data_IF_833849150584
#
_entry.id   IF_833849150584
#
_cell.length_a   1.000
_cell.length_b   1.000
_cell.length_c   1.000
_cell.angle_alpha   90.00
_cell.angle_beta   90.00
_cell.angle_gamma   90.00
#
_symmetry.space_group_name_H-M   'P 1'
#
loop_
_entity.id
_entity.type
_entity.pdbx_description
1 polymer ?
#
# COMPACT_ATOMS: atom_id res chain seq x y z
N UNK A 1 -22.68 41.08 -22.74
CA UNK A 1 -22.04 40.22 -22.40
C UNK A 1 -22.23 39.10 -23.54
N UNK A 2 -21.17 38.81 -24.34
CA UNK A 2 -21.58 38.61 -26.12
C UNK A 2 -21.21 36.82 -25.66
N UNK A 3 -22.44 35.38 -25.96
CA UNK A 3 -22.38 34.38 -25.87
C UNK A 3 -21.15 33.63 -26.74
N UNK A 4 -21.01 34.39 -27.53
CA UNK A 4 -20.33 33.76 -28.78
C UNK A 4 -18.79 33.58 -28.45
N UNK A 5 -18.10 34.77 -27.42
CA UNK A 5 -16.70 34.41 -27.08
C UNK A 5 -16.47 33.69 -26.01
N UNK A 6 -17.36 33.36 -25.63
CA UNK A 6 -17.46 32.47 -24.20
C UNK A 6 -17.41 30.66 -24.93
N UNK A 7 -18.20 30.33 -26.10
CA UNK A 7 -18.54 29.11 -26.25
C UNK A 7 -17.38 29.15 -27.24
N UNK A 8 -16.41 29.73 -28.09
CA UNK A 8 -15.64 30.13 -28.91
C UNK A 8 -14.42 29.44 -27.59
N UNK A 9 -14.16 30.27 -26.39
CA UNK A 9 -13.34 30.15 -25.68
C UNK A 9 -13.26 28.57 -24.71
N UNK A 10 -14.64 28.40 -24.40
CA UNK A 10 -14.87 26.87 -24.25
C UNK A 10 -14.44 25.92 -25.11
N UNK A 11 -14.55 25.94 -26.55
CA UNK A 11 -13.86 25.16 -27.29
C UNK A 11 -12.81 25.12 -27.96
N UNK A 12 -12.27 26.25 -27.34
CA UNK A 12 -10.77 26.37 -27.99
C UNK A 12 -10.30 25.48 -26.61
N UNK A 13 -10.39 25.60 -25.80
CA UNK A 13 -10.13 24.97 -23.70
C UNK A 13 -10.40 23.58 -23.78
N UNK A 14 -11.57 23.07 -24.51
CA UNK A 14 -11.90 22.03 -25.27
C UNK A 14 -10.96 21.07 -25.86
N UNK A 15 -10.57 22.09 -27.04
CA UNK A 15 -9.92 21.45 -28.31
C UNK A 15 -8.36 21.41 -28.14
N UNK A 16 -7.58 22.29 -26.91
CA UNK A 16 -6.30 22.12 -25.94
C UNK A 16 -6.47 21.02 -25.12
N UNK A 17 -7.57 21.06 -24.66
CA UNK A 17 -7.47 19.49 -23.33
C UNK A 17 -7.43 18.49 -24.11
N UNK A 18 -7.84 18.33 -25.32
CA UNK A 18 -7.69 17.50 -26.21
C UNK A 18 -6.80 17.09 -27.16
N UNK A 19 -5.90 18.51 -27.45
CA UNK A 19 -4.82 18.57 -28.20
C UNK A 19 -3.22 18.51 -27.49
N UNK A 20 -3.28 18.55 -26.12
CA UNK A 20 -2.21 17.81 -25.45
C UNK A 20 -1.79 17.00 -25.44
N UNK A 21 -1.11 15.96 -26.28
CA UNK A 21 -0.67 15.04 -26.97
C UNK A 21 0.56 14.61 -25.89
N UNK A 22 0.30 14.94 -24.37
CA UNK A 22 1.13 15.04 -23.38
C UNK A 22 0.31 15.20 -22.07
N UNK A 23 -0.73 14.49 -21.92
CA UNK A 23 -0.90 13.84 -20.27
C UNK A 23 0.03 13.41 -19.68
N UNK A 24 0.47 14.29 -18.83
CA UNK A 24 1.05 13.34 -17.24
C UNK A 24 0.00 12.33 -16.68
N UNK A 25 1.28 10.92 -16.59
CA UNK A 25 0.41 9.94 -15.88
C UNK A 25 0.33 10.15 -14.82
N UNK A 26 -0.98 10.00 -13.88
CA UNK A 26 -1.08 9.94 -12.56
C UNK A 26 -1.14 8.33 -11.82
N UNK A 27 -0.61 8.37 -11.00
CA UNK A 27 -0.44 6.73 -10.24
C UNK A 27 -0.75 7.40 -9.17
N UNK A 28 -1.73 6.41 -8.51
CA UNK A 28 -1.56 6.31 -7.14
C UNK A 28 -1.35 4.90 -6.77
N UNK A 29 -0.26 4.90 -5.20
CA UNK A 29 0.62 4.48 -4.32
C UNK A 29 -0.10 4.17 -3.03
N UNK A 30 -0.63 3.19 -2.81
CA UNK A 30 -1.36 3.14 -1.35
C UNK A 30 -0.50 2.33 -0.59
N UNK A 31 -0.01 2.69 0.72
CA UNK A 31 0.66 1.91 1.41
C UNK A 31 -0.01 1.24 2.62
N UNK A 32 0.40 -0.12 3.07
CA UNK A 32 -0.77 -0.58 4.32
C UNK A 32 0.33 -1.61 4.26
N UNK A 33 -0.07 -2.12 5.72
CA UNK A 33 0.71 -3.34 6.70
C UNK A 33 1.72 -3.01 8.00
N UNK A 34 2.22 -3.78 7.88
CA UNK A 34 2.72 -3.36 10.01
C UNK A 34 3.44 -2.32 10.34
N UNK A 35 3.19 -2.07 11.20
CA UNK A 35 4.04 -0.70 11.92
C UNK A 35 5.60 -0.76 12.10
N UNK A 36 5.94 0.59 11.73
CA UNK A 36 7.67 0.42 11.57
C UNK A 36 8.18 -0.69 10.87
N UNK A 37 7.55 -0.96 10.17
CA UNK A 37 8.38 -2.30 8.98
C UNK A 37 9.27 -1.33 8.05
N UNK A 38 9.06 0.08 7.69
CA UNK A 38 9.98 0.54 7.07
C UNK A 38 9.13 1.22 5.87
N UNK A 39 7.69 1.20 5.98
CA UNK A 39 6.75 2.37 4.81
C UNK A 39 7.54 3.66 4.49
N UNK A 40 7.29 4.13 5.39
CA UNK A 40 7.93 5.70 5.38
C UNK A 40 9.59 6.04 4.98
N UNK A 41 10.49 4.89 5.65
CA UNK A 41 12.03 4.71 4.73
C UNK A 41 11.19 4.98 3.28
N UNK A 42 11.03 3.92 2.85
CA UNK A 42 10.87 3.43 1.73
C UNK A 42 10.65 4.57 0.80
N UNK A 43 9.51 4.94 1.19
CA UNK A 43 8.44 6.35 0.84
C UNK A 43 9.23 7.49 0.52
N UNK A 44 10.61 8.10 1.55
CA UNK A 44 11.42 9.04 1.24
C UNK A 44 12.48 8.68 0.56
N UNK A 45 12.51 7.39 0.10
CA UNK A 45 13.52 7.19 -1.13
C UNK A 45 13.35 6.91 -2.12
N UNK A 46 11.68 6.75 -2.41
CA UNK A 46 11.55 7.56 -3.23
C UNK A 46 11.74 8.91 -3.92
N UNK A 47 11.09 9.81 -2.45
CA UNK A 47 11.55 11.14 -3.22
C UNK A 47 13.12 11.59 -3.25
N UNK A 48 14.37 10.80 -3.17
CA UNK A 48 15.55 10.64 -2.98
C UNK A 48 15.54 11.79 -1.75
N UNK A 49 14.55 11.58 -0.66
CA UNK A 49 15.01 12.44 0.48
C UNK A 49 16.18 11.75 1.90
N UNK A 50 16.71 12.80 2.38
CA UNK A 50 17.98 11.56 3.28
C UNK A 50 17.51 12.61 4.63
N UNK A 51 15.59 12.49 5.02
CA UNK A 51 15.13 12.95 5.49
C UNK A 51 14.95 11.39 7.00
N UNK A 52 15.42 11.82 8.13
CA UNK A 52 14.25 10.82 9.06
C UNK A 52 13.24 10.29 9.19
N UNK A 53 12.72 9.32 9.16
CA UNK A 53 11.05 8.75 9.03
C UNK A 53 10.75 9.23 9.86
N UNK A 54 9.16 9.70 10.23
CA UNK A 54 8.33 10.30 11.28
C UNK A 54 7.44 9.54 11.55
N UNK A 55 6.74 9.01 12.81
CA UNK A 55 6.02 8.03 12.82
C UNK A 55 4.61 8.34 12.24
N UNK A 56 4.31 7.47 11.76
CA UNK A 56 2.90 7.73 10.57
C UNK A 56 2.00 7.45 11.62
N UNK A 57 0.84 8.71 12.20
CA UNK A 57 -0.27 8.54 13.54
C UNK A 57 -1.32 7.58 12.55
N UNK A 58 -1.58 7.89 11.61
CA UNK A 58 -3.37 8.14 10.63
C UNK A 58 -2.71 7.21 9.35
N UNK A 59 -3.48 8.58 8.37
CA UNK A 59 -3.22 8.52 6.90
C UNK A 59 -2.77 9.47 6.53
N UNK A 60 -1.23 9.46 5.94
CA UNK A 60 -0.37 10.26 5.31
C UNK A 60 -0.62 10.36 3.79
N UNK A 61 -0.80 11.73 3.05
CA UNK A 61 -0.46 11.73 1.94
C UNK A 61 0.97 13.01 1.69
N UNK A 62 1.82 12.09 -0.04
CA UNK A 62 2.33 13.06 -0.15
C UNK A 62 2.46 12.68 -1.59
N UNK A 63 2.51 13.19 -2.66
CA UNK A 63 3.11 13.33 -4.37
C UNK A 63 4.31 13.69 -4.67
N UNK A 64 4.73 13.28 -5.90
CA UNK A 64 5.78 14.01 -6.63
C UNK A 64 5.38 13.83 -8.31
N UNK A 65 6.44 13.91 -8.79
CA UNK A 65 6.88 13.97 -10.19
C UNK A 65 8.30 13.69 -10.52
N UNK A 66 7.88 12.53 -11.04
CA UNK A 66 9.28 12.30 -11.75
C UNK A 66 9.19 12.85 -13.45
N UNK A 67 10.15 12.82 -13.72
CA UNK A 67 10.60 13.27 -15.01
C UNK A 67 10.95 11.88 -15.89
N UNK A 68 10.03 11.39 -17.06
CA UNK A 68 10.78 10.52 -17.63
C UNK A 68 11.95 11.16 -18.62
N UNK A 69 12.22 10.01 -19.37
CA UNK A 69 13.00 11.18 -20.66
C UNK A 69 12.09 11.49 -21.77
N UNK A 70 10.84 11.92 -21.44
CA UNK A 70 10.10 12.48 -22.29
C UNK A 70 10.19 14.09 -21.27
N UNK A 71 9.51 14.91 -22.03
CA UNK A 71 9.47 16.42 -20.93
C UNK A 71 8.12 16.82 -20.71
N UNK A 72 7.85 15.43 -20.58
CA UNK A 72 6.22 15.55 -19.50
C UNK A 72 6.48 14.56 -18.18
N UNK A 73 6.16 15.25 -17.12
CA UNK A 73 6.79 14.53 -15.87
C UNK A 73 5.18 13.67 -15.45
N UNK A 74 5.47 12.60 -15.18
CA UNK A 74 4.27 11.62 -14.21
C UNK A 74 4.44 12.09 -12.89
N UNK A 75 3.09 11.86 -13.04
CA UNK A 75 2.75 12.10 -10.92
C UNK A 75 2.30 11.20 -10.53
N UNK A 76 3.15 10.84 -9.27
CA UNK A 76 2.93 9.77 -8.17
C UNK A 76 1.96 10.51 -6.97
N UNK A 77 1.01 9.72 -6.52
CA UNK A 77 -0.04 9.93 -5.23
C UNK A 77 0.44 9.19 -4.13
N UNK A 78 0.76 8.91 -3.37
CA UNK A 78 1.16 7.72 -2.49
C UNK A 78 0.24 8.12 -1.09
N UNK A 79 -0.45 7.65 -0.77
CA UNK A 79 -0.80 7.47 0.44
C UNK A 79 -0.21 6.15 1.60
N UNK A 80 0.07 6.69 3.15
CA UNK A 80 0.43 5.61 3.79
C UNK A 80 -0.35 5.29 5.20
N UNK A 81 -0.88 4.40 4.94
CA UNK A 81 -1.22 4.16 6.30
C UNK A 81 -0.83 3.41 7.39
N UNK A 82 -0.44 4.75 8.90
CA UNK A 82 0.46 4.26 9.63
C UNK A 82 -0.58 3.38 10.71
N UNK A 83 0.04 2.90 11.82
CA UNK A 83 -1.01 2.26 13.35
C UNK A 83 -1.23 1.13 12.86
N UNK A 84 -0.99 0.20 11.55
CA UNK A 84 -1.22 -1.23 11.45
C UNK A 84 -2.57 -1.90 11.08
N UNK A 85 -2.61 -2.65 11.58
CA UNK A 85 -4.08 -3.05 11.54
C UNK A 85 -5.44 -2.46 12.10
N UNK A 86 -5.51 -1.70 13.22
CA UNK A 86 -5.57 -1.05 13.96
C UNK A 86 -6.67 0.05 13.49
N UNK A 87 -5.94 0.76 12.26
CA UNK A 87 -6.00 1.57 11.31
C UNK A 87 -6.58 1.68 10.01
N UNK A 88 -6.99 0.21 9.76
CA UNK A 88 -7.74 -0.43 8.80
C UNK A 88 -8.90 0.08 8.38
N UNK A 89 -9.74 0.47 9.05
CA UNK A 89 -11.05 1.55 9.24
C UNK A 89 -10.91 2.87 8.09
N UNK A 90 -9.48 3.20 7.99
CA UNK A 90 -8.83 4.53 7.33
C UNK A 90 -8.70 4.03 5.49
N UNK A 91 -8.61 2.98 5.80
CA UNK A 91 -8.47 2.48 4.16
C UNK A 91 -9.56 2.60 3.60
N UNK A 92 -11.01 2.88 3.69
CA UNK A 92 -12.53 3.34 3.38
C UNK A 92 -12.38 4.60 2.58
N UNK A 93 -10.91 5.61 2.38
CA UNK A 93 -10.41 6.88 1.88
C UNK A 93 -10.60 6.01 0.65
N UNK A 94 -10.29 4.98 0.17
CA UNK A 94 -9.85 4.69 -1.00
C UNK A 94 -11.38 4.25 -1.68
N UNK A 95 -12.53 3.88 -0.91
CA UNK A 95 -13.86 3.90 -1.40
C UNK A 95 -14.71 5.57 -2.23
N UNK A 96 -13.82 6.49 -2.03
CA UNK A 96 -14.19 7.65 -2.85
C UNK A 96 -12.96 8.09 -3.49
N UNK A 97 -11.75 7.82 -3.69
CA UNK A 97 -10.52 7.84 -4.36
C UNK A 97 -10.76 8.13 -5.80
N UNK A 98 -10.91 9.38 -6.69
CA UNK A 98 -10.86 9.03 -8.38
C UNK A 98 -9.41 8.99 -8.98
N UNK A 99 -9.26 8.04 -9.29
CA UNK A 99 -7.87 7.65 -9.73
C UNK A 99 -7.84 7.11 -11.24
N UNK A 100 -7.09 7.33 -12.13
CA UNK A 100 -6.86 6.37 -13.41
C UNK A 100 -6.27 4.88 -13.28
N UNK A 101 -5.66 5.52 -12.24
CA UNK A 101 -4.31 4.06 -11.97
C UNK A 101 -4.31 3.93 -10.29
N UNK A 102 -4.53 2.59 -9.83
CA UNK A 102 -3.93 2.40 -8.54
C UNK A 102 -3.16 1.26 -8.27
N UNK A 103 -2.07 1.34 -7.22
CA UNK A 103 -1.51 0.24 -6.68
C UNK A 103 -1.73 0.49 -5.28
N UNK A 104 -2.01 -0.67 -4.61
CA UNK A 104 -2.08 -1.58 -3.26
C UNK A 104 -0.47 -2.16 -3.03
N UNK A 105 0.31 -1.63 -1.86
CA UNK A 105 1.57 -2.10 -1.25
C UNK A 105 1.32 -2.41 -0.41
N UNK A 106 1.63 -3.48 0.13
CA UNK A 106 1.50 -4.69 1.37
C UNK A 106 2.68 -4.63 1.86
N UNK A 107 3.09 -3.98 3.29
CA UNK A 107 4.26 -4.29 3.30
C UNK A 107 4.06 -4.98 4.89
N UNK A 108 4.74 -6.37 4.74
CA UNK A 108 4.72 -7.19 5.81
C UNK A 108 6.43 -7.14 6.77
N UNK A 109 6.26 -7.33 8.29
CA UNK A 109 7.31 -7.48 8.96
C UNK A 109 7.70 -8.87 8.69
N UNK A 110 8.60 -9.18 8.09
CA UNK A 110 9.73 -10.67 8.14
C UNK A 110 10.63 -11.02 9.63
N UNK A 111 10.68 -10.06 10.45
CA UNK A 111 10.87 -10.14 11.52
C UNK A 111 10.43 -10.67 12.47
N UNK A 112 8.82 -10.10 12.31
CA UNK A 112 7.64 -10.83 13.23
C UNK A 112 6.68 -11.62 12.96
N UNK A 113 7.16 -13.11 12.96
CA UNK A 113 6.63 -13.79 11.75
C UNK A 113 4.95 -14.36 12.96
N UNK A 114 4.74 -14.14 14.12
CA UNK A 114 3.92 -13.88 14.66
C UNK A 114 2.71 -13.32 14.57
N UNK A 115 2.52 -12.17 13.81
CA UNK A 115 1.59 -10.94 13.55
C UNK A 115 1.50 -10.94 12.28
N UNK A 116 2.76 -11.91 11.45
CA UNK A 116 2.57 -11.56 10.04
C UNK A 116 1.32 -12.33 9.20
N UNK A 117 0.85 -13.10 9.66
CA UNK A 117 -0.04 -13.72 8.97
C UNK A 117 -1.57 -12.78 9.10
N UNK A 118 -1.89 -12.62 10.47
CA UNK A 118 -2.59 -11.57 11.12
C UNK A 118 -2.72 -10.47 10.23
N UNK A 119 -2.05 -9.76 10.16
CA UNK A 119 -1.59 -8.73 9.18
C UNK A 119 -2.07 -8.84 7.50
N UNK A 120 -0.84 -9.66 7.26
CA UNK A 120 -2.00 -10.02 5.71
C UNK A 120 -2.99 -10.07 5.31
N UNK A 121 -3.42 -11.01 6.19
CA UNK A 121 -5.04 -11.51 6.21
C UNK A 121 -5.78 -9.82 6.75
N UNK A 122 -6.07 -9.63 7.46
CA UNK A 122 -6.55 -8.45 7.72
C UNK A 122 -6.54 -6.99 6.98
N UNK A 123 -5.40 -6.44 6.19
CA UNK A 123 -4.91 -5.89 5.11
C UNK A 123 -5.13 -6.09 3.59
N UNK A 124 -5.11 -7.42 3.52
CA UNK A 124 -5.61 -7.70 2.25
C UNK A 124 -7.23 -7.51 2.10
N UNK A 125 -8.06 -8.00 3.16
CA UNK A 125 -9.28 -7.91 3.16
C UNK A 125 -10.01 -6.78 3.08
N UNK A 126 -9.62 -5.70 4.02
CA UNK A 126 -9.71 -4.19 4.02
C UNK A 126 -9.58 -4.06 2.79
N UNK A 127 -8.07 -3.73 2.02
CA UNK A 127 -8.06 -3.54 0.80
C UNK A 127 -9.20 -3.89 -0.27
N UNK A 128 -9.30 -5.38 -0.63
CA UNK A 128 -10.14 -5.60 -1.55
C UNK A 128 -12.01 -5.08 -1.14
N UNK A 129 -12.25 -5.29 0.12
CA UNK A 129 -13.29 -4.56 0.35
C UNK A 129 -13.67 -2.79 -0.03
N UNK A 130 -12.65 -2.36 0.12
CA UNK A 130 -12.69 -1.13 -0.35
C UNK A 130 -12.60 -0.40 -1.82
N UNK A 131 -11.61 -1.17 -2.41
CA UNK A 131 -11.62 -1.09 -4.08
C UNK A 131 -12.98 -1.56 -4.62
N UNK A 132 -13.39 -2.90 -4.14
CA UNK A 132 -14.92 -3.19 -4.63
C UNK A 132 -15.56 -2.01 -4.81
N UNK A 133 -15.98 -1.11 -3.27
CA UNK A 133 -17.07 -0.70 -3.52
C UNK A 133 -16.73 0.91 -4.03
N UNK A 134 -15.76 1.09 -4.69
CA UNK A 134 -15.20 2.29 -5.29
C UNK A 134 -15.82 1.88 -7.19
N UNK A 135 -16.89 2.44 -7.62
CA UNK A 135 -17.21 2.01 -8.87
C UNK A 135 -16.32 2.43 -10.16
N UNK A 136 -15.32 3.63 -9.50
CA UNK A 136 -13.94 4.23 -10.20
C UNK A 136 -13.21 3.38 -10.32
N UNK A 137 -12.48 3.03 -9.23
CA UNK A 137 -11.56 1.92 -9.53
C UNK A 137 -11.87 -0.09 -9.85
N UNK A 138 -13.15 0.04 -9.57
CA UNK A 138 -13.23 -1.09 -9.98
C UNK A 138 -13.13 -1.47 -11.58
N UNK A 139 -13.31 0.07 -12.33
CA UNK A 139 -13.03 -0.52 -13.86
C UNK A 139 -11.79 -0.37 -14.30
N UNK A 140 -10.79 -0.10 -13.69
CA UNK A 140 -9.54 0.17 -13.55
C UNK A 140 -9.15 -1.77 -13.35
N UNK A 141 -8.87 -2.31 -14.88
CA UNK A 141 -8.53 -3.44 -14.55
C UNK A 141 -7.39 -3.83 -14.17
N UNK A 142 -6.80 -5.01 -13.48
CA UNK A 142 -5.93 -5.21 -13.13
C UNK A 142 -5.14 -5.89 -14.47
N UNK A 143 -4.06 -5.60 -14.53
CA UNK A 143 -3.54 -6.67 -15.51
C UNK A 143 -3.94 -7.84 -15.75
N UNK A 144 -3.97 -8.47 -17.12
CA UNK A 144 -4.86 -9.53 -17.26
C UNK A 144 -3.46 -10.77 -17.13
N UNK A 145 -3.88 -10.80 -15.75
CA UNK A 145 -2.93 -12.48 -15.55
C UNK A 145 -3.84 -13.67 -15.44
N UNK A 146 -3.43 -14.53 -16.45
CA UNK A 146 -4.07 -15.42 -16.63
C UNK A 146 -4.98 -16.34 -15.55
N UNK A 147 -6.27 -16.37 -14.93
CA UNK A 147 -7.22 -16.85 -14.26
C UNK A 147 -6.61 -18.49 -14.43
N UNK A 148 -5.78 -18.64 -13.60
CA UNK A 148 -5.46 -20.15 -13.19
C UNK A 148 -6.76 -20.32 -12.11
N UNK A 149 -7.62 -21.51 -12.72
CA UNK A 149 -8.31 -22.50 -11.83
C UNK A 149 -9.46 -21.70 -11.58
N UNK A 150 -10.30 -20.55 -12.06
CA UNK A 150 -11.25 -19.70 -11.88
C UNK A 150 -11.20 -19.14 -10.93
N UNK A 151 -10.25 -18.92 -9.66
CA UNK A 151 -10.31 -17.37 -8.71
C UNK A 151 -10.10 -15.94 -9.53
N UNK A 152 -10.03 -15.07 -8.98
CA UNK A 152 -10.12 -14.07 -9.64
C UNK A 152 -9.21 -13.09 -8.92
N UNK A 153 -8.06 -12.46 -9.84
CA UNK A 153 -6.93 -11.64 -8.72
C UNK A 153 -7.81 -10.49 -8.07
N UNK A 154 -6.84 -9.89 -7.73
CA UNK A 154 -6.95 -9.21 -6.71
C UNK A 154 -7.28 -7.47 -8.01
N UNK A 155 -8.59 -6.95 -7.67
CA UNK A 155 -9.17 -5.99 -8.90
C UNK A 155 -8.68 -4.67 -9.29
N UNK A 156 -7.31 -4.71 -8.32
CA UNK A 156 -6.17 -3.58 -8.95
C UNK A 156 -4.80 -4.41 -8.63
N UNK A 157 -3.41 -3.77 -9.47
CA UNK A 157 -2.38 -4.27 -8.74
C UNK A 157 -1.46 -4.16 -7.57
N UNK A 158 -1.35 -5.38 -6.98
CA UNK A 158 -1.02 -5.66 -5.68
C UNK A 158 0.50 -6.10 -5.59
N UNK A 159 1.27 -5.56 -4.77
CA UNK A 159 2.54 -5.65 -4.55
C UNK A 159 2.85 -6.05 -2.93
N UNK A 160 3.00 -7.42 -2.58
CA UNK A 160 3.41 -7.80 -1.27
C UNK A 160 4.58 -7.63 -1.08
N UNK A 161 5.25 -7.01 -0.13
CA UNK A 161 6.86 -6.20 0.31
C UNK A 161 7.00 -6.98 1.67
N UNK A 162 8.12 -7.91 1.87
CA UNK A 162 8.73 -8.56 3.15
C UNK A 162 9.75 -7.45 3.60
N UNK A 163 9.38 -6.77 4.35
CA UNK A 163 10.15 -5.67 4.90
C UNK A 163 11.45 -6.60 6.07
N UNK A 164 12.36 -5.88 6.66
CA UNK A 164 13.75 -6.44 7.44
C UNK A 164 14.08 -7.22 7.02
N UNK A 165 14.62 -7.24 5.58
CA UNK A 165 14.87 -8.68 4.97
C UNK A 165 16.31 -9.04 6.16
N UNK A 166 17.07 -7.60 6.25
CA UNK A 166 18.24 -8.22 7.26
C UNK A 166 18.22 -8.97 8.68
N UNK A 167 16.64 -9.04 8.92
CA UNK A 167 16.84 -9.76 10.11
C UNK A 167 16.03 -11.46 9.20
N UNK A 168 15.45 -11.21 8.63
CA UNK A 168 14.79 -12.82 8.26
C UNK A 168 15.89 -13.66 7.45
N UNK A 169 16.78 -12.80 7.33
CA UNK A 169 18.01 -13.50 6.22
C UNK A 169 18.54 -14.61 7.46
N UNK A 170 19.33 -14.18 8.89
CA UNK A 170 19.71 -14.95 9.87
C UNK A 170 18.59 -16.41 10.63
N UNK A 171 16.68 -16.29 10.41
CA UNK A 171 16.36 -17.18 10.53
C UNK A 171 17.05 -18.38 10.01
N UNK A 172 16.40 -19.80 10.58
CA UNK A 172 16.56 -21.10 9.67
C UNK A 172 16.24 -21.64 8.74
N UNK A 173 16.56 -22.13 8.27
CA UNK A 173 16.09 -22.56 6.64
C UNK A 173 14.93 -23.78 6.33
N UNK A 174 14.79 -23.93 7.39
CA UNK A 174 13.16 -24.33 8.04
C UNK A 174 11.90 -23.55 7.75
N UNK A 175 12.18 -22.40 8.59
CA UNK A 175 11.32 -21.50 9.02
C UNK A 175 10.93 -20.69 7.34
N UNK A 176 12.26 -20.18 7.28
CA UNK A 176 12.65 -18.94 5.50
C UNK A 176 11.43 -20.18 4.61
N UNK A 177 11.90 -21.39 4.53
CA UNK A 177 11.33 -22.14 3.50
C UNK A 177 9.96 -22.27 3.41
N UNK A 178 9.08 -21.91 4.68
CA UNK A 178 7.37 -22.20 5.35
C UNK A 178 7.20 -20.89 4.80
N UNK A 179 7.66 -20.10 5.37
CA UNK A 179 7.18 -18.35 5.24
C UNK A 179 7.25 -17.93 3.76
N UNK A 180 8.47 -18.50 2.88
CA UNK A 180 8.67 -18.06 1.46
C UNK A 180 7.34 -18.72 1.01
N UNK A 181 7.05 -20.12 0.98
CA UNK A 181 5.76 -20.88 0.42
C UNK A 181 4.85 -20.32 0.35
N UNK A 182 4.29 -19.87 1.75
CA UNK A 182 2.90 -19.63 2.18
C UNK A 182 3.31 -17.93 1.20
N UNK A 183 3.63 -17.12 1.66
CA UNK A 183 4.09 -15.76 1.07
C UNK A 183 3.68 -16.11 -0.37
N UNK A 184 4.61 -16.82 -1.21
CA UNK A 184 4.87 -17.10 -2.88
C UNK A 184 3.16 -17.36 -3.09
N UNK A 185 2.60 -18.52 -2.41
CA UNK A 185 1.07 -18.55 -2.67
C UNK A 185 -0.04 -17.45 -2.24
N UNK A 186 -0.24 -16.71 -1.34
CA UNK A 186 -0.65 -15.97 -1.70
C UNK A 186 -0.52 -14.83 -2.40
N UNK A 187 0.49 -14.31 -2.83
CA UNK A 187 0.92 -13.14 -3.65
C UNK A 187 0.39 -13.92 -5.11
N UNK A 188 0.71 -15.33 -5.44
CA UNK A 188 0.28 -15.95 -6.75
C UNK A 188 -1.60 -16.33 -7.01
N UNK A 189 -2.15 -16.64 -5.62
CA UNK A 189 -3.63 -16.91 -5.91
C UNK A 189 -4.20 -15.24 -6.00
N UNK A 190 -3.45 -14.03 -5.56
CA UNK A 190 -3.95 -12.85 -5.60
C UNK A 190 -3.26 -12.06 -6.75
N UNK A 191 -2.70 -12.88 -7.84
CA UNK A 191 -2.21 -11.97 -9.27
C UNK A 191 -1.23 -10.96 -8.72
N UNK A 192 -0.42 -10.73 -7.10
CA UNK A 192 0.26 -10.24 -6.68
C UNK A 192 1.58 -10.31 -7.13
N UNK A 193 2.66 -9.47 -6.85
CA UNK A 193 4.37 -9.13 -6.87
C UNK A 193 4.32 -9.56 -5.63
N UNK A 194 5.84 -10.25 -5.66
CA UNK A 194 6.51 -10.34 -3.96
C UNK A 194 7.86 -10.05 -4.35
N UNK A 195 7.78 -8.93 -3.10
CA UNK A 195 9.52 -8.45 -3.58
C UNK A 195 9.97 -8.14 -1.67
N UNK A 196 11.29 -8.87 -1.55
CA UNK A 196 11.75 -9.03 -0.18
C UNK A 196 12.43 -7.45 0.21
N UNK A 197 12.61 -6.56 1.08
CA UNK A 197 13.16 -5.23 1.05
C UNK A 197 13.58 -5.06 2.87
N UNK A 198 14.77 -4.51 2.58
CA UNK A 198 15.76 -3.93 3.83
C UNK A 198 15.48 -2.38 3.94
N UNK A 199 15.41 -1.30 4.55
CA UNK A 199 15.94 -0.20 4.92
C UNK A 199 17.33 -0.33 4.93
N UNK A 200 18.22 -1.42 5.32
CA UNK A 200 19.37 -1.21 5.28
C UNK A 200 20.01 -1.74 4.82
N UNK A 201 19.58 -2.45 3.38
CA UNK A 201 20.15 -2.38 2.36
C UNK A 201 19.61 -1.60 1.29
N UNK A 202 20.74 -1.45 0.67
CA UNK A 202 20.95 0.02 -0.61
C UNK A 202 20.60 -0.95 -2.21
N UNK A 203 20.64 -2.00 -2.13
CA UNK A 203 20.37 -2.71 -3.79
C UNK A 203 18.92 -2.88 -3.54
N UNK A 204 18.91 -3.74 -2.34
CA UNK A 204 17.06 -3.98 -2.22
C UNK A 204 16.65 -2.84 -2.39
N UNK A 205 16.01 -1.54 -1.49
CA UNK A 205 15.91 -0.56 -1.74
C UNK A 205 15.36 -0.07 -3.30
N UNK A 206 16.97 -0.25 -3.99
CA UNK A 206 16.87 0.30 -5.35
C UNK A 206 16.47 -0.57 -6.35
N UNK A 207 16.09 -1.54 -5.79
CA UNK A 207 15.61 -2.54 -6.81
C UNK A 207 13.84 -2.44 -6.45
N UNK A 208 13.66 -2.43 -5.25
CA UNK A 208 12.07 -2.20 -4.91
C UNK A 208 11.79 -1.07 -5.50
N UNK A 209 12.57 0.09 -5.32
CA UNK A 209 12.22 1.55 -6.06
C UNK A 209 11.80 1.20 -7.39
N UNK A 210 12.67 1.02 -8.16
CA UNK A 210 12.42 0.37 -9.78
C UNK A 210 11.42 -0.19 -10.12
N UNK A 211 11.20 -1.28 -9.49
CA UNK A 211 9.72 -2.18 -9.61
C UNK A 211 8.79 -1.20 -9.34
N UNK A 212 8.55 -0.11 -8.19
CA UNK A 212 7.38 0.03 -8.18
C UNK A 212 6.86 1.37 -9.25
N UNK A 213 8.13 2.06 -9.61
CA UNK A 213 7.99 3.33 -10.39
C UNK A 213 6.80 2.33 -11.89
N UNK A 214 8.06 1.44 -12.14
CA UNK A 214 7.49 0.47 -13.48
C UNK A 214 7.42 -0.88 -13.48
N UNK A 215 6.14 -1.09 -12.44
CA UNK A 215 6.33 -2.61 -12.08
C UNK A 215 5.71 -3.26 -13.93
N UNK A 216 5.57 -2.65 -15.03
CA UNK A 216 4.71 -3.25 -16.33
C UNK A 216 6.04 -3.58 -16.70
N UNK A 217 7.24 -3.37 -16.47
CA UNK A 217 8.56 -3.45 -17.06
C UNK A 217 8.87 -4.74 -17.50
N UNK A 218 9.07 -5.50 -18.66
CA UNK A 218 9.77 -6.81 -19.16
C UNK A 218 10.88 -7.44 -18.52
N UNK A 219 11.65 -5.98 -17.84
CA UNK A 219 12.46 -6.44 -17.29
C UNK A 219 13.11 -6.79 -16.13
N UNK A 220 12.08 -6.90 -15.36
CA UNK A 220 11.68 -7.60 -14.32
C UNK A 220 11.22 -9.05 -14.07
N UNK A 221 11.01 -9.55 -15.28
CA UNK A 221 10.77 -11.27 -15.47
C UNK A 221 12.40 -11.55 -15.58
N UNK A 222 13.34 -11.23 -16.08
CA UNK A 222 14.49 -11.87 -16.07
C UNK A 222 15.08 -11.82 -14.81
N UNK A 223 14.67 -11.28 -13.44
CA UNK A 223 15.48 -11.03 -12.42
C UNK A 223 14.69 -11.85 -11.11
N UNK A 224 14.00 -12.84 -12.04
CA UNK A 224 12.88 -13.41 -11.14
C UNK A 224 14.28 -14.23 -9.54
N UNK A 225 13.80 -14.31 -8.72
CA UNK A 225 14.22 -14.93 -7.59
C UNK A 225 13.28 -16.09 -6.79
N UNK A 226 13.34 -17.39 -6.77
CA UNK A 226 12.77 -18.32 -6.04
C UNK A 226 13.23 -19.03 -4.73
N UNK A 227 14.39 -18.36 -4.43
CA UNK A 227 15.14 -19.49 -3.77
C UNK A 227 15.02 -18.90 -2.04
N UNK A 228 14.29 -19.79 -1.09
CA UNK A 228 14.22 -19.06 0.05
C UNK A 228 15.35 -18.29 0.77
N UNK A 229 16.80 -19.45 -0.08
CA UNK A 229 17.89 -18.11 0.92
C UNK A 229 18.35 -17.18 0.72
N UNK A 230 17.29 -16.58 -0.35
CA UNK A 230 18.15 -15.15 -1.72
C UNK A 230 16.44 -14.37 -1.08
N UNK A 231 17.26 -13.10 -1.03
CA UNK A 231 15.60 -12.18 -1.24
C UNK A 231 14.59 -12.31 -2.76
N UNK A 232 13.08 -12.68 -2.12
CA UNK A 232 12.71 -13.16 -2.59
C UNK A 232 11.94 -11.68 -3.72
N UNK A 233 12.19 -12.09 -5.26
CA UNK A 233 11.96 -10.96 -5.87
C UNK A 233 11.25 -12.06 -7.19
N UNK A 234 9.68 -12.20 -7.17
CA UNK A 234 8.66 -12.92 -7.98
C UNK A 234 7.33 -11.53 -8.90
N UNK A 235 7.94 -11.02 -9.78
CA UNK A 235 6.91 -10.33 -10.44
C UNK A 235 5.72 -11.26 -10.85
N UNK A 236 4.16 -10.52 -10.92
CA UNK A 236 3.14 -11.16 -10.95
C UNK A 236 3.13 -12.17 -12.44
N UNK A 237 2.50 -13.22 -12.37
CA UNK A 237 2.53 -13.91 -13.13
C UNK A 237 4.07 -15.00 -13.91
N UNK A 238 4.54 -14.92 -12.77
CA UNK A 238 6.23 -15.63 -12.98
C UNK A 238 6.27 -16.53 -12.59
N UNK A 239 5.15 -16.77 -11.60
CA UNK A 239 5.25 -17.79 -10.41
C UNK A 239 4.42 -18.85 -10.92
N UNK A 240 3.99 -20.42 -10.14
CA UNK A 240 2.90 -21.05 -10.19
C UNK A 240 2.81 -22.02 -9.26
N UNK A 241 1.59 -22.84 -9.47
CA UNK A 241 1.06 -23.38 -8.09
C UNK A 241 1.96 -24.59 -8.24
N UNK A 242 2.01 -25.53 -9.02
CA UNK A 242 3.15 -26.51 -9.40
C UNK A 242 4.31 -26.42 -8.66
N UNK A 243 4.81 -25.46 -8.59
CA UNK A 243 6.49 -24.59 -8.98
C UNK A 243 6.62 -24.32 -7.06
N UNK A 244 5.48 -23.87 -6.29
CA UNK A 244 4.99 -23.25 -4.79
C UNK A 244 4.67 -24.57 -4.06
N UNK A 245 3.75 -25.77 -4.59
CA UNK A 245 3.54 -26.85 -3.98
C UNK A 245 4.98 -27.97 -4.08
N UNK A 246 6.08 -27.79 -5.26
CA UNK A 246 6.23 -28.82 -5.49
C UNK A 246 5.76 -30.22 -5.42
N UNK A 247 4.94 -30.07 -6.35
CA UNK A 247 3.82 -31.23 -6.53
C UNK A 247 3.60 -31.61 -7.81
N UNK A 248 3.48 -32.96 -8.27
CA UNK A 248 3.54 -33.26 -9.59
C UNK A 248 1.86 -33.75 -9.71
N UNK A 249 0.79 -33.59 -8.62
CA UNK A 249 -0.46 -34.03 -8.94
C UNK A 249 -1.39 -33.26 -8.75
N UNK A 250 -2.27 -33.90 -9.46
CA UNK A 250 -3.91 -33.28 -10.26
C UNK A 250 -4.95 -33.03 -9.31
N UNK A 251 -4.53 -33.00 -7.66
CA UNK A 251 -5.38 -32.32 -6.83
C UNK A 251 -5.37 -30.69 -6.88
N UNK A 252 -6.11 -30.06 -7.08
CA UNK A 252 -6.08 -28.55 -7.69
C UNK A 252 -5.62 -27.80 -6.42
N UNK A 253 -5.10 -26.41 -6.49
CA UNK A 253 -3.86 -25.74 -5.98
C UNK A 253 -4.71 -25.99 -4.05
N UNK A 254 -3.68 -25.37 -3.23
CA UNK A 254 -4.41 -25.43 -2.18
C UNK A 254 -4.93 -24.21 -1.72
N UNK A 255 -5.83 -24.44 -0.56
CA UNK A 255 -6.72 -23.39 -0.26
C UNK A 255 -5.84 -22.07 0.35
N UNK A 256 -6.18 -21.50 0.44
CA UNK A 256 -6.02 -20.12 1.46
C UNK A 256 -6.03 -20.49 3.03
N UNK A 257 -7.00 -21.23 3.44
CA UNK A 257 -7.10 -21.75 4.57
C UNK A 257 -5.85 -22.66 4.70
N UNK A 258 -5.65 -23.84 3.89
CA UNK A 258 -4.21 -24.52 4.06
C UNK A 258 -3.22 -23.90 4.46
N UNK A 259 -3.16 -22.76 3.63
CA UNK A 259 -1.88 -22.28 4.02
C UNK A 259 -1.47 -21.38 5.26
N UNK A 260 -3.01 -20.74 5.25
CA UNK A 260 -3.08 -20.45 6.54
C UNK A 260 -2.70 -21.57 7.85
N UNK A 261 -3.24 -22.70 8.13
CA UNK A 261 -3.50 -23.45 8.86
C UNK A 261 -1.50 -24.04 8.60
N UNK A 262 -1.11 -24.29 7.80
CA UNK A 262 0.43 -24.44 7.94
C UNK A 262 0.95 -23.32 8.58
N UNK A 263 1.24 -22.06 7.90
CA UNK A 263 1.69 -21.09 8.41
C UNK A 263 1.17 -20.90 10.48
N UNK A 264 0.14 -20.83 10.71
CA UNK A 264 -0.39 -20.89 12.27
C UNK A 264 0.27 -21.87 12.71
N UNK A 265 0.33 -23.14 12.73
CA UNK A 265 0.45 -24.29 12.88
C UNK A 265 2.36 -24.18 13.30
N UNK A 266 3.30 -23.29 12.77
CA UNK A 266 4.67 -22.89 13.01
C UNK A 266 4.46 -21.61 13.16
N UNK A 267 3.92 -20.97 13.28
CA UNK A 267 3.92 -19.72 13.86
C UNK A 267 2.87 -19.39 14.77
N UNK A 268 2.16 -19.20 16.18
CA UNK A 268 1.33 -18.78 16.83
C UNK A 268 1.38 -17.36 16.67
N UNK A 269 -0.16 -17.08 16.46
CA UNK A 269 -0.54 -15.67 15.91
C UNK A 269 -0.35 -15.24 17.23
N UNK A 270 0.09 -13.69 17.29
CA UNK A 270 -0.56 -13.08 18.57
C UNK A 270 -2.00 -12.11 18.23
N UNK A 271 -2.69 -12.29 19.38
CA UNK A 271 -3.69 -11.60 18.94
C UNK A 271 -3.11 -10.07 18.67
N UNK A 272 -3.27 -8.90 17.90
CA UNK A 272 -2.64 -7.91 18.07
C UNK A 272 -3.17 -7.04 18.86
N UNK A 273 -2.38 -6.56 19.92
CA UNK A 273 -2.95 -5.71 21.22
C UNK A 273 -3.12 -4.86 20.01
N UNK A 274 -4.20 -3.93 20.14
CA UNK A 274 -4.90 -2.61 19.31
C UNK A 274 -3.63 -1.87 19.61
N UNK A 275 -2.82 -1.06 19.05
CA UNK A 275 -1.94 -0.24 18.79
C UNK A 275 -2.71 0.94 19.44
N UNK A 276 -2.58 1.55 20.71
CA UNK A 276 -3.20 3.13 20.82
C UNK A 276 -2.97 3.96 20.11
N UNK A 277 -3.78 4.19 19.32
CA UNK A 277 -3.82 5.16 18.69
C UNK A 277 -3.37 6.47 20.12
N UNK A 278 -2.90 7.72 19.99
CA UNK A 278 -2.99 8.14 20.92
C UNK A 278 -4.45 9.01 21.25
N UNK A 279 -4.84 9.16 22.49
CA UNK A 279 -6.10 9.62 22.53
C UNK A 279 -6.37 11.02 22.14
N UNK A 280 -5.89 11.39 21.63
CA UNK A 280 -5.81 12.95 21.21
C UNK A 280 -5.04 13.15 19.95
N UNK A 281 -4.87 13.32 18.81
CA UNK A 281 -4.69 13.34 17.63
C UNK A 281 -3.29 14.86 17.78
N UNK A 282 -3.91 15.29 18.35
CA UNK A 282 -3.18 16.93 18.14
C UNK A 282 -2.56 17.22 19.61
N UNK A 283 -2.06 16.28 20.32
CA UNK A 283 -1.39 16.41 21.43
C UNK A 283 0.02 15.92 20.59
N UNK A 284 0.10 15.45 19.56
CA UNK A 284 1.05 14.92 18.88
C UNK A 284 2.31 15.94 18.41
N UNK A 285 3.33 16.35 18.66
CA UNK A 285 4.26 16.80 18.16
C UNK A 285 4.81 17.05 16.84
N UNK A 286 3.92 16.32 15.91
CA UNK A 286 4.43 16.02 14.45
C UNK A 286 3.24 16.74 13.84
N UNK A 287 2.35 17.18 14.55
CA UNK A 287 1.21 18.43 13.79
C UNK A 287 0.91 19.40 14.84
N UNK A 288 1.91 20.52 15.55
CA UNK A 288 1.91 21.28 16.23
C UNK A 288 1.89 22.34 14.72
N UNK A 289 0.74 22.98 15.24
CA UNK A 289 0.57 24.28 13.99
C UNK A 289 0.54 25.35 14.64
N UNK A 290 1.25 26.53 15.27
CA UNK A 290 1.06 27.92 16.16
C UNK A 290 0.06 28.17 15.74
N UNK A 291 0.04 28.84 14.50
CA UNK A 291 -1.59 29.47 14.38
C UNK A 291 -2.40 28.77 14.43
N UNK A 292 -2.88 27.50 13.63
CA UNK A 292 -4.21 26.56 13.70
C UNK A 292 -4.32 26.45 15.50
N UNK A 293 -3.44 26.03 16.29
CA UNK A 293 -3.43 25.97 17.70
C UNK A 293 -4.28 26.68 18.03
N UNK A 294 -3.47 28.09 18.06
CA UNK A 294 -3.68 29.38 18.55
C UNK A 294 -5.58 29.75 18.25
N UNK A 295 -5.78 29.39 16.79
CA UNK A 295 -7.40 29.34 16.50
C UNK A 295 -8.17 28.39 17.08
N UNK A 296 -7.73 27.59 17.18
CA UNK A 296 -8.25 26.09 18.03
C UNK A 296 -8.37 26.63 19.45
N UNK A 297 -7.59 26.86 20.26
CA UNK A 297 -7.67 27.61 21.51
C UNK A 297 -8.75 28.46 21.81
N UNK A 298 -8.86 29.74 21.02
CA UNK A 298 -9.71 30.44 21.30
C UNK A 298 -11.24 30.27 20.78
N UNK A 299 -11.44 28.97 19.71
CA UNK A 299 -12.59 28.79 19.78
C UNK A 299 -13.16 27.55 20.48
N UNK A 300 -12.38 26.65 21.44
CA UNK A 300 -12.47 25.78 22.57
C UNK A 300 -13.37 26.90 23.55
N UNK A 301 -12.13 27.94 24.07
CA UNK A 301 -12.77 29.13 25.12
C UNK A 301 -14.30 29.47 24.71
N UNK A 302 -14.25 29.98 23.26
CA UNK A 302 -15.69 30.41 23.18
C UNK A 302 -17.30 29.74 23.48
N UNK A 303 -16.65 28.24 22.80
CA UNK A 303 -17.49 27.04 23.12
C UNK A 303 -17.74 26.98 24.43
N UNK A 304 -16.96 26.95 25.70
CA UNK A 304 -17.14 26.87 26.88
C UNK A 304 -17.87 27.99 27.58
N UNK A 305 -17.57 29.08 26.84
CA UNK A 305 -18.28 30.44 27.78
C UNK A 305 -19.39 30.02 26.87
N UNK A 306 -19.93 29.96 26.01
CA UNK A 306 -21.19 29.65 25.50
C UNK A 306 -21.59 28.15 26.04
N UNK A 307 -21.09 26.99 26.55
CA UNK A 307 -21.56 26.16 27.42
C UNK A 307 -22.08 26.33 28.61
N UNK A 308 -21.29 27.62 29.52
CA UNK A 308 -21.42 27.80 30.65
C UNK A 308 -22.96 29.04 30.69
N UNK A 309 -22.82 30.04 29.71
CA UNK A 309 -24.25 30.67 29.44
C UNK A 309 -25.59 29.53 29.46
N UNK A 310 -25.43 28.79 28.39
CA UNK A 310 -26.61 27.79 27.66
C UNK A 310 -27.01 26.85 29.13
N UNK A 311 -25.88 26.97 30.25
CA UNK A 311 -26.42 26.11 31.61
C UNK A 311 -27.35 27.17 32.48
N UNK A 312 -26.65 28.53 32.33
CA UNK A 312 -27.13 29.69 33.47
C UNK A 312 -28.73 30.13 32.76
N UNK A 313 -28.74 29.76 31.76
CA UNK A 313 -29.90 30.11 31.03
C UNK A 313 -31.40 29.40 31.15
N UNK A 314 -30.64 28.16 31.69
CA UNK A 314 -31.62 26.77 32.20
C UNK A 314 -32.28 26.30 33.42
N UNK A 315 -31.45 27.43 34.36
CA UNK A 315 -31.84 27.56 35.47
C UNK A 315 -32.63 28.62 35.96
#
# INVERSE_FOLDING_TARGET
>A
RNPVIRDVAKSIAKSRAQSKGGSSNEYALFFIGDESVGKSSLILQFFDKNEVPKPTLALEYVFFRKSNKSLVKDVFHVWELGGGISSTPMISVLSNLKVNSLMIILMLDLSSLKSLWNTLEACLRAAETAVLENKSISKLEAPHYEKENGQEPFPVPLVIIGGKYDKFQSLEPQKKRIVCQCLRFVAHLNGASIIFYSSNDASLTKKTKEFLINPKSTVHDKVVNLDHNKPLFIPAGTDSFANIEQRTDVNGPGSFEKYKQIFTSQFEQETTLVAKVPDDPALDSNFKEPAIDSLRQRKDEELEFIRHEKKGRRT
#
